data_IF_787384532213
#
_entry.id   IF_787384532213
#
_cell.length_a   1.000
_cell.length_b   1.000
_cell.length_c   1.000
_cell.angle_alpha   90.00
_cell.angle_beta   90.00
_cell.angle_gamma   90.00
#
_symmetry.space_group_name_H-M   'P 1'
#
loop_
_entity.id
_entity.type
_entity.pdbx_description
1 polymer ?
#
# COMPACT_ATOMS: atom_id res chain seq x y z
N UNK A 1 21.43 -7.64 13.24
CA UNK A 1 20.98 -7.42 11.85
C UNK A 1 19.49 -6.38 12.77
N UNK A 2 19.33 -5.45 11.63
CA UNK A 2 17.98 -4.56 11.96
C UNK A 2 17.06 -5.28 11.37
N UNK A 3 16.17 -6.05 12.33
CA UNK A 3 14.90 -6.74 11.81
C UNK A 3 13.90 -5.75 10.65
N UNK A 4 13.08 -6.05 9.78
CA UNK A 4 12.18 -5.09 8.99
C UNK A 4 11.21 -6.01 8.88
N UNK A 5 9.91 -5.52 8.96
CA UNK A 5 8.74 -5.85 9.37
C UNK A 5 8.28 -5.72 8.02
N UNK A 6 7.41 -6.65 7.54
CA UNK A 6 6.86 -6.02 6.24
C UNK A 6 5.50 -7.03 5.82
N UNK A 7 4.36 -6.56 4.96
CA UNK A 7 3.28 -6.96 4.54
C UNK A 7 3.73 -8.35 3.24
N UNK A 8 3.21 -9.34 2.96
CA UNK A 8 3.35 -9.86 1.68
C UNK A 8 1.94 -9.87 1.11
N UNK A 9 1.55 -9.43 0.21
CA UNK A 9 0.45 -9.41 -0.64
C UNK A 9 0.61 -10.57 -1.67
N UNK A 10 -0.52 -11.54 -1.66
CA UNK A 10 -0.92 -12.30 -2.61
C UNK A 10 -1.67 -11.88 -3.50
N UNK A 11 -1.69 -11.61 -4.72
CA UNK A 11 -2.98 -11.02 -5.89
C UNK A 11 -3.25 -12.54 -6.15
N UNK A 12 -2.69 -13.32 -6.31
CA UNK A 12 -3.54 -14.40 -6.93
C UNK A 12 -4.48 -15.15 -6.53
N UNK A 13 -4.70 -15.00 -4.64
CA UNK A 13 -5.83 -15.39 -3.69
C UNK A 13 -6.60 -14.64 -2.91
N UNK A 14 -5.94 -13.06 -3.61
CA UNK A 14 -6.93 -12.03 -3.13
C UNK A 14 -8.64 -11.96 -4.47
N UNK A 15 -9.37 -12.15 -3.52
CA UNK A 15 -10.58 -12.09 -4.40
C UNK A 15 -11.54 -10.49 -4.47
N UNK A 16 -10.49 -9.65 -3.74
CA UNK A 16 -11.46 -8.32 -3.79
C UNK A 16 -12.25 -8.05 -2.66
N UNK A 17 -12.76 -8.94 -2.30
CA UNK A 17 -13.40 -8.76 -0.77
C UNK A 17 -13.46 -7.74 -0.22
N UNK A 18 -12.71 -6.90 0.61
CA UNK A 18 -12.75 -5.61 1.38
C UNK A 18 -12.50 -6.07 2.86
N UNK A 19 -12.85 -7.37 3.22
CA UNK A 19 -12.44 -7.83 4.59
C UNK A 19 -11.61 -6.40 5.34
N UNK A 20 -10.46 -6.87 4.67
CA UNK A 20 -9.29 -6.09 5.38
C UNK A 20 -9.29 -4.88 5.68
N UNK A 21 -10.19 -4.05 4.79
CA UNK A 21 -10.30 -2.76 4.77
C UNK A 21 -11.63 -2.31 5.86
N UNK A 22 -12.63 -3.02 5.80
CA UNK A 22 -13.25 -2.94 6.76
C UNK A 22 -12.95 -3.25 8.42
N UNK A 23 -12.51 -4.35 8.32
CA UNK A 23 -11.39 -4.65 9.80
C UNK A 23 -10.59 -4.27 10.13
N UNK A 24 -9.75 -2.97 9.05
CA UNK A 24 -9.21 -2.05 9.19
C UNK A 24 -9.31 -0.74 9.94
N UNK A 25 -10.54 -0.20 9.16
CA UNK A 25 -11.29 0.63 9.74
C UNK A 25 -12.13 0.40 11.00
N UNK A 26 -13.05 -0.38 11.10
CA UNK A 26 -13.50 -0.94 12.52
C UNK A 26 -12.55 -0.89 14.07
N UNK A 27 -11.69 -1.20 13.87
CA UNK A 27 -10.18 -1.54 14.84
C UNK A 27 -10.05 -0.05 15.10
N UNK A 28 -9.57 0.46 14.30
CA UNK A 28 -9.08 1.97 14.49
C UNK A 28 -10.12 3.17 14.39
N UNK A 29 -11.42 3.12 14.08
CA UNK A 29 -12.42 3.53 14.77
C UNK A 29 -12.21 5.15 13.25
N UNK A 30 -11.61 5.00 12.23
CA UNK A 30 -11.35 5.55 11.57
C UNK A 30 -12.53 6.33 10.59
N UNK A 31 -12.60 7.61 10.48
CA UNK A 31 -13.56 8.58 9.94
C UNK A 31 -14.03 7.93 8.22
N UNK A 32 -15.01 7.95 7.79
CA UNK A 32 -15.88 7.58 6.42
C UNK A 32 -14.23 7.81 5.38
N UNK A 33 -13.96 9.22 5.49
CA UNK A 33 -13.17 9.37 4.42
C UNK A 33 -11.41 8.93 4.74
N UNK A 34 -11.47 8.41 6.03
CA UNK A 34 -10.08 7.93 6.02
C UNK A 34 -9.95 6.14 5.67
N UNK A 35 -9.26 5.51 5.05
CA UNK A 35 -8.58 4.31 4.89
C UNK A 35 -7.29 4.47 4.68
N UNK A 36 -6.78 3.50 5.82
CA UNK A 36 -5.32 3.42 6.28
C UNK A 36 -5.14 1.99 4.77
N UNK A 37 -6.38 0.94 4.35
CA UNK A 37 -5.50 -0.38 3.75
C UNK A 37 -7.14 0.21 2.41
N UNK A 38 -6.67 -0.12 1.39
CA UNK A 38 -7.15 -0.15 0.56
C UNK A 38 -7.23 -1.41 -0.74
N UNK A 39 -8.18 -2.11 -0.85
CA UNK A 39 -8.41 -2.84 -2.61
C UNK A 39 -8.76 -2.17 -3.93
N UNK A 40 -7.75 -2.12 -4.15
CA UNK A 40 -7.81 -1.87 -5.94
C UNK A 40 -8.09 -3.18 -6.66
N UNK A 41 -9.00 -2.87 -7.76
CA UNK A 41 -9.42 -3.49 -8.86
C UNK A 41 -8.64 -3.38 -10.12
N UNK A 42 -7.97 -4.03 -10.76
CA UNK A 42 -7.48 -4.28 -12.11
C UNK A 42 -7.78 -4.84 -12.95
N UNK A 43 -8.25 -4.52 -14.34
CA UNK A 43 -8.24 -5.62 -15.54
C UNK A 43 -7.39 -5.06 -16.52
N UNK A 44 -6.94 -6.67 -17.25
CA UNK A 44 -5.75 -7.13 -17.62
C UNK A 44 -6.46 -8.10 -18.87
N UNK A 45 -5.55 -8.17 -20.24
CA UNK A 45 -5.82 -9.05 -20.71
C UNK A 45 -6.86 -8.37 -22.19
N UNK A 46 -7.21 -9.33 -22.91
CA UNK A 46 -8.29 -9.03 -23.71
C UNK A 46 -9.54 -10.37 -23.76
N UNK A 47 -10.49 -10.02 -24.46
CA UNK A 47 -11.36 -11.27 -24.48
C UNK A 47 -11.17 -12.27 -25.13
N UNK A 48 -11.30 -13.39 -25.27
CA UNK A 48 -11.62 -13.82 -24.44
C UNK A 48 -11.16 -14.03 -22.56
N UNK A 49 -9.74 -13.95 -23.03
CA UNK A 49 -8.74 -14.35 -21.95
C UNK A 49 -8.56 -12.90 -20.64
N UNK A 50 -9.67 -11.79 -20.69
CA UNK A 50 -9.24 -11.14 -20.16
C UNK A 50 -9.83 -11.35 -18.38
N UNK A 51 -8.57 -10.67 -17.85
CA UNK A 51 -8.80 -11.21 -16.40
C UNK A 51 -9.07 -9.81 -15.36
N UNK A 52 -9.63 -9.90 -14.00
CA UNK A 52 -9.81 -9.37 -13.01
C UNK A 52 -8.75 -9.55 -11.93
N UNK A 53 -8.58 -8.66 -11.24
CA UNK A 53 -7.16 -9.05 -10.51
C UNK A 53 -7.09 -8.13 -8.82
N UNK A 54 -6.89 -8.67 -8.19
CA UNK A 54 -7.06 -7.22 -6.94
C UNK A 54 -5.93 -7.27 -6.13
N UNK A 55 -5.71 -5.86 -5.50
CA UNK A 55 -4.28 -5.59 -4.61
C UNK A 55 -4.64 -5.05 -3.60
N UNK A 56 -4.52 -5.45 -2.07
CA UNK A 56 -4.84 -4.63 -1.41
C UNK A 56 -3.30 -4.11 -0.78
N UNK A 57 -3.53 -2.87 -1.02
CA UNK A 57 -2.57 -2.27 -0.20
C UNK A 57 -2.70 -0.52 1.17
N UNK A 58 -2.00 -0.71 1.91
CA UNK A 58 -1.62 -0.15 2.98
C UNK A 58 -0.13 0.20 2.99
N UNK A 59 0.24 1.09 4.20
CA UNK A 59 1.47 1.74 4.35
C UNK A 59 3.01 0.42 4.30
N UNK A 60 3.73 1.18 3.35
CA UNK A 60 4.71 0.30 2.55
C UNK A 60 6.16 0.07 3.79
N UNK A 61 5.67 0.92 5.03
CA UNK A 61 6.63 0.77 5.90
C UNK A 61 8.43 0.97 5.48
N UNK A 62 8.38 1.88 4.91
CA UNK A 62 9.57 1.80 3.96
C UNK A 62 10.83 1.69 4.51
N UNK A 63 11.93 0.67 4.27
CA UNK A 63 13.03 0.65 4.34
C UNK A 63 13.94 2.22 4.98
N UNK A 64 13.75 3.11 3.69
CA UNK A 64 14.12 4.59 3.56
C UNK A 64 13.02 5.55 3.05
N UNK A 65 12.32 5.54 4.60
CA UNK A 65 10.92 6.61 4.29
C UNK A 65 10.77 8.00 4.13
N UNK A 66 10.34 8.17 3.15
CA UNK A 66 10.22 9.55 2.19
C UNK A 66 9.57 10.47 3.11
N UNK A 67 8.63 10.03 3.70
CA UNK A 67 7.30 10.97 4.62
C UNK A 67 8.04 11.23 5.96
N UNK A 68 9.04 10.32 6.28
CA UNK A 68 10.21 10.83 7.38
C UNK A 68 10.94 12.16 7.18
N UNK A 69 11.48 11.54 6.22
CA UNK A 69 12.82 12.90 5.59
C UNK A 69 11.72 14.30 5.26
N UNK A 70 10.50 14.22 4.84
CA UNK A 70 9.86 15.77 4.14
C UNK A 70 8.87 15.95 5.44
N UNK A 71 9.13 15.14 6.66
CA UNK A 71 8.12 16.11 7.98
C UNK A 71 9.09 17.20 8.54
N UNK A 72 8.61 18.30 8.79
CA UNK A 72 9.17 19.70 9.03
C UNK A 72 9.71 19.50 10.74
N UNK A 73 8.61 18.67 11.49
CA UNK A 73 8.49 18.42 13.12
C UNK A 73 8.63 17.47 13.45
N UNK A 74 9.12 16.93 12.54
CA UNK A 74 9.85 15.06 13.07
C UNK A 74 8.84 14.02 13.57
N UNK A 75 7.77 14.43 13.08
CA UNK A 75 6.41 13.86 13.88
C UNK A 75 6.33 11.77 13.19
N UNK A 76 7.51 11.58 12.85
CA UNK A 76 7.60 10.03 12.11
C UNK A 76 8.98 9.53 12.64
N UNK A 77 8.56 8.74 13.53
CA UNK A 77 9.71 7.31 13.50
C UNK A 77 9.91 6.18 12.99
N UNK A 78 11.13 5.80 12.89
CA UNK A 78 11.35 4.29 12.83
C UNK A 78 11.42 3.43 13.38
N UNK A 79 10.84 2.70 13.92
CA UNK A 79 11.33 1.29 14.92
C UNK A 79 12.22 0.65 15.05
N UNK A 80 12.56 -0.06 16.05
CA UNK A 80 13.53 -1.07 15.55
C UNK A 80 13.14 -2.84 14.63
N UNK A 81 11.77 -2.68 14.69
CA UNK A 81 11.18 -3.34 13.63
C UNK A 81 11.01 -3.37 12.22
N UNK A 82 11.46 -1.65 11.67
CA UNK A 82 11.58 -1.25 10.80
C UNK A 82 10.06 -0.61 10.01
N UNK A 83 8.95 -0.97 10.97
CA UNK A 83 8.14 0.02 11.23
C UNK A 83 7.82 2.01 11.23
N UNK A 84 7.73 2.13 10.71
CA UNK A 84 7.70 3.74 10.41
C UNK A 84 6.00 3.85 11.10
N UNK A 85 6.12 5.12 12.09
CA UNK A 85 4.81 5.43 13.37
C UNK A 85 4.93 6.46 12.95
N UNK A 86 3.72 7.44 12.66
CA UNK A 86 2.97 8.77 12.87
C UNK A 86 2.93 8.94 14.41
N UNK A 87 3.29 10.24 14.92
CA UNK A 87 2.75 10.87 16.22
C UNK A 87 1.77 11.83 15.76
N UNK A 88 0.44 11.35 16.43
CA UNK A 88 -0.58 12.72 15.63
C UNK A 88 -0.07 14.34 16.79
N UNK A 89 0.34 13.41 18.20
CA UNK A 89 0.68 14.84 18.97
C UNK A 89 1.81 16.08 18.62
N UNK A 90 2.81 15.41 17.94
CA UNK A 90 3.96 16.24 16.95
C UNK A 90 3.56 16.81 15.84
N UNK A 91 2.47 16.11 15.25
CA UNK A 91 1.82 16.44 13.55
C UNK A 91 1.54 17.48 14.19
N UNK A 92 1.65 19.26 12.77
CA UNK A 92 0.94 19.94 12.88
C UNK A 92 0.24 20.30 11.67
N UNK A 93 -0.19 18.83 11.03
CA UNK A 93 -1.04 19.25 9.86
C UNK A 93 -0.79 19.81 8.92
N UNK A 94 0.50 20.18 8.01
CA UNK A 94 0.88 20.24 7.17
C UNK A 94 0.92 19.98 5.98
N UNK A 95 0.52 18.50 5.74
CA UNK A 95 0.22 17.66 5.13
C UNK A 95 1.37 17.06 4.17
N UNK A 96 2.72 17.96 4.10
CA UNK A 96 4.17 17.21 3.77
C UNK A 96 4.35 16.20 2.76
N UNK A 97 3.57 15.23 4.14
CA UNK A 97 4.21 13.60 3.63
C UNK A 97 3.04 13.41 3.01
N UNK A 98 1.50 13.58 2.56
CA UNK A 98 1.09 12.91 1.94
C UNK A 98 1.30 13.62 0.00
N UNK A 99 2.21 14.46 -0.31
CA UNK A 99 2.49 14.55 -1.03
C UNK A 99 4.18 14.12 -1.48
N UNK A 100 4.89 13.86 -0.64
CA UNK A 100 6.07 13.22 -0.18
C UNK A 100 6.35 11.66 -0.75
N UNK A 101 4.87 11.10 -0.06
CA UNK A 101 4.92 9.79 -0.04
C UNK A 101 4.74 9.15 -1.46
N UNK A 102 5.33 8.38 -2.54
CA UNK A 102 5.01 8.45 -3.82
C UNK A 102 4.24 7.22 -3.94
N UNK A 103 3.73 6.67 -2.69
CA UNK A 103 2.15 5.39 -2.70
C UNK A 103 0.80 6.32 -2.08
N UNK A 104 0.91 7.81 -1.48
CA UNK A 104 0.00 8.30 -1.19
C UNK A 104 -0.60 7.75 -0.46
N UNK A 105 0.15 7.19 1.01
CA UNK A 105 -0.63 6.60 1.97
C UNK A 105 -0.97 7.00 3.00
N UNK A 106 0.00 8.51 3.36
CA UNK A 106 -0.56 9.02 4.37
C UNK A 106 -2.11 10.32 4.07
N UNK A 107 -2.75 10.67 5.18
CA UNK A 107 -4.44 10.47 4.61
C UNK A 107 -4.69 12.14 5.64
N UNK A 108 -4.93 13.64 5.47
CA UNK A 108 -5.05 14.10 6.25
C UNK A 108 -6.72 14.06 6.51
N UNK A 109 -6.65 13.99 7.94
CA UNK A 109 -7.97 14.28 8.85
C UNK A 109 -8.12 15.21 9.10
N UNK A 110 -9.43 16.23 8.38
CA UNK A 110 -9.74 17.12 8.17
C UNK A 110 -10.41 17.55 9.78
N UNK A 111 -11.02 16.74 10.98
CA UNK A 111 -11.60 17.11 12.02
C UNK A 111 -10.69 17.09 13.16
N UNK A 112 -9.52 16.07 13.08
CA UNK A 112 -8.25 16.38 13.91
C UNK A 112 -7.31 17.12 13.48
N UNK A 113 -7.28 17.85 12.35
CA UNK A 113 -6.45 18.72 11.68
C UNK A 113 -5.07 18.14 11.85
N UNK A 114 -4.98 16.63 11.66
CA UNK A 114 -3.32 15.89 11.86
C UNK A 114 -3.84 15.05 10.36
N UNK A 115 -2.51 14.54 10.11
CA UNK A 115 -2.49 13.59 9.31
C UNK A 115 -2.33 11.68 9.98
N UNK A 116 -2.63 11.09 9.05
CA UNK A 116 -2.88 9.59 9.74
C UNK A 116 -2.57 8.41 8.60
N UNK A 117 -2.16 7.22 8.95
CA UNK A 117 -1.44 6.56 8.27
C UNK A 117 -1.69 5.15 8.99
N UNK A 118 -1.54 3.73 8.41
CA UNK A 118 -1.52 2.64 8.48
C UNK A 118 -0.19 2.73 9.53
N UNK A 119 -0.10 2.08 10.94
CA UNK A 119 0.99 1.86 11.33
C UNK A 119 1.61 0.69 11.75
N UNK A 120 0.99 -0.65 10.85
CA UNK A 120 1.43 -1.84 11.01
C UNK A 120 0.56 -2.47 11.84
N UNK A 121 -0.29 -1.86 12.55
CA UNK A 121 -0.94 -2.62 13.87
C UNK A 121 0.05 -2.99 14.79
N UNK A 122 1.05 -1.91 15.05
CA UNK A 122 2.31 -2.61 15.77
C UNK A 122 1.76 -2.60 17.17
N UNK A 123 0.65 -2.20 18.02
CA UNK A 123 -0.03 -2.80 19.34
C UNK A 123 -0.23 -3.90 19.31
N UNK A 124 -0.92 -4.81 18.02
CA UNK A 124 -1.37 -5.78 17.99
C UNK A 124 -0.11 -6.97 17.86
N UNK A 125 1.00 -6.42 17.07
CA UNK A 125 2.71 -7.07 16.88
C UNK A 125 3.23 -7.15 18.23
N UNK A 126 3.25 -6.08 19.11
CA UNK A 126 3.91 -6.34 20.09
C UNK A 126 3.46 -6.94 21.29
N UNK A 127 2.07 -7.51 21.11
CA UNK A 127 1.38 -8.88 22.02
C UNK A 127 1.29 -9.90 20.96
N UNK A 128 2.30 -10.35 19.94
CA UNK A 128 2.54 -11.39 19.30
C UNK A 128 1.81 -12.26 18.34
N UNK A 129 0.42 -10.91 18.23
CA UNK A 129 -0.51 -10.86 17.13
C UNK A 129 -0.43 -10.27 15.36
N UNK A 130 -1.02 -10.80 14.85
CA UNK A 130 -1.32 -10.48 13.45
C UNK A 130 -1.89 -9.28 13.11
N UNK A 131 -1.78 -8.32 12.23
CA UNK A 131 -2.32 -7.00 12.24
C UNK A 131 -3.82 -7.30 11.93
N UNK A 132 -4.70 -6.32 11.89
CA UNK A 132 -6.16 -6.69 11.79
C UNK A 132 -6.60 -7.32 10.58
N UNK A 133 -6.21 -6.52 9.19
CA UNK A 133 -6.24 -6.70 8.22
C UNK A 133 -5.81 -7.84 7.50
N UNK A 134 -4.78 -9.02 8.76
CA UNK A 134 -4.29 -10.37 7.85
C UNK A 134 -5.79 -11.52 8.90
N UNK A 135 -5.60 -10.81 10.17
CA UNK A 135 -6.38 -11.94 10.77
C UNK A 135 -8.14 -11.76 9.81
N UNK A 136 -8.87 -10.84 9.27
CA UNK A 136 -9.67 -10.80 8.14
C UNK A 136 -9.82 -11.30 7.05
N UNK A 137 -8.90 -11.86 6.52
CA UNK A 137 -8.52 -11.88 5.02
C UNK A 137 -8.47 -13.70 4.79
N UNK A 138 -10.07 -13.80 4.58
CA UNK A 138 -10.77 -15.11 4.41
C UNK A 138 -9.59 -15.79 3.38
N UNK A 139 -8.69 -15.47 2.29
CA UNK A 139 -8.46 -16.28 1.47
C UNK A 139 -6.88 -16.74 1.77
N UNK A 140 -6.10 -15.99 2.97
CA UNK A 140 -4.64 -15.85 3.07
C UNK A 140 -4.15 -15.18 2.22
N UNK A 141 -4.32 -14.31 1.43
CA UNK A 141 -3.71 -13.41 0.35
C UNK A 141 -2.70 -12.07 1.13
N UNK A 142 -3.29 -12.28 2.78
CA UNK A 142 -2.50 -10.92 2.84
C UNK A 142 -1.61 -11.84 4.08
N UNK A 143 -0.17 -11.69 4.03
CA UNK A 143 0.45 -12.29 5.47
C UNK A 143 1.21 -11.07 5.94
N UNK A 144 1.87 -10.89 7.52
CA UNK A 144 2.27 -10.13 8.07
C UNK A 144 3.96 -10.65 8.55
N UNK A 145 5.04 -9.98 8.68
CA UNK A 145 6.40 -10.78 9.11
C UNK A 145 7.65 -10.31 8.84
N UNK A 146 8.87 -10.91 8.92
CA UNK A 146 9.96 -10.32 8.29
C UNK A 146 9.79 -10.37 7.09
N UNK A 147 10.87 -9.21 6.23
CA UNK A 147 10.65 -9.61 4.95
C UNK A 147 12.22 -9.97 4.44
N UNK A 148 12.38 -10.77 5.25
CA UNK A 148 13.64 -11.94 4.75
C UNK A 148 12.72 -13.54 4.61
N UNK A 149 11.90 -13.07 5.54
CA UNK A 149 11.15 -14.45 5.72
C UNK A 149 9.97 -14.57 4.31
N UNK A 150 9.64 -13.51 4.13
CA UNK A 150 8.70 -13.08 2.83
C UNK A 150 9.79 -13.26 1.49
N UNK A 151 10.95 -13.53 1.27
CA UNK A 151 11.86 -13.22 0.12
C UNK A 151 12.01 -14.44 0.27
N UNK A 152 12.75 -15.53 1.24
CA UNK A 152 12.72 -16.53 0.74
C UNK A 152 11.36 -17.68 0.74
N UNK A 153 10.27 -17.20 0.29
CA UNK A 153 9.28 -18.26 0.37
C UNK A 153 8.87 -18.24 -1.29
N UNK A 154 9.90 -18.13 -2.14
CA UNK A 154 10.22 -18.17 -3.54
C UNK A 154 9.24 -17.72 -4.69
N UNK A 155 8.17 -17.78 -4.34
CA UNK A 155 7.16 -16.91 -4.90
C UNK A 155 6.87 -16.07 -5.06
N UNK A 156 7.39 -15.38 -6.04
CA UNK A 156 7.35 -13.68 -6.50
C UNK A 156 7.45 -12.65 -5.24
N UNK A 157 8.24 -12.41 -4.52
CA UNK A 157 8.27 -11.35 -3.34
C UNK A 157 8.77 -10.17 -4.16
N UNK A 158 8.12 -9.41 -5.10
CA UNK A 158 8.71 -8.25 -5.52
C UNK A 158 8.43 -6.95 -5.01
N UNK A 159 8.87 -5.89 -5.05
CA UNK A 159 8.91 -4.59 -4.17
C UNK A 159 7.79 -3.94 -4.74
N UNK A 160 7.12 -4.07 -5.97
CA UNK A 160 6.86 -3.40 -6.83
C UNK A 160 5.47 -3.53 -7.28
N UNK A 161 4.05 -2.88 -7.38
CA UNK A 161 2.74 -3.45 -7.77
C UNK A 161 2.72 -2.32 -8.94
N UNK A 162 1.75 -2.35 -10.09
CA UNK A 162 1.56 -1.58 -10.94
C UNK A 162 1.38 0.09 -11.24
N UNK A 163 1.75 1.00 -11.02
CA UNK A 163 2.16 2.62 -11.49
C UNK A 163 2.72 2.61 -9.79
N UNK A 164 3.46 1.62 -9.42
CA UNK A 164 4.39 2.14 -8.49
C UNK A 164 5.77 2.94 -8.82
N UNK A 165 5.94 3.95 -8.13
CA UNK A 165 7.61 4.25 -8.50
C UNK A 165 8.70 3.07 -8.44
N UNK A 166 9.56 3.84 -8.86
CA UNK A 166 10.87 2.29 -8.73
C UNK A 166 11.27 2.25 -7.02
N UNK A 167 11.53 1.42 -6.60
CA UNK A 167 11.57 0.81 -5.55
C UNK A 167 12.66 1.06 -4.71
N UNK A 168 14.16 1.83 -5.69
CA UNK A 168 15.32 2.06 -5.00
C UNK A 168 14.93 3.26 -4.52
N UNK A 169 13.93 4.19 -4.41
CA UNK A 169 13.32 5.67 -4.27
C UNK A 169 13.38 5.24 -2.51
N UNK A 170 12.43 4.62 -2.11
CA UNK A 170 12.09 4.00 -0.79
C UNK A 170 12.20 3.11 -0.24
N UNK A 171 12.84 2.05 -1.12
CA UNK A 171 12.92 0.50 -0.35
C UNK A 171 11.98 -0.11 0.12
N UNK A 172 10.24 -0.20 -0.11
CA UNK A 172 9.35 -0.87 -0.10
C UNK A 172 9.42 -2.51 0.95
N UNK A 173 8.98 -1.85 2.14
CA UNK A 173 8.89 -3.11 2.73
C UNK A 173 7.92 -4.42 2.44
N UNK A 174 6.96 -4.22 1.83
CA UNK A 174 5.46 -4.65 1.37
C UNK A 174 6.55 -5.61 -0.02
N UNK A 175 6.13 -6.78 0.18
CA UNK A 175 6.60 -7.39 -0.93
C UNK A 175 5.06 -8.36 -1.25
N UNK A 176 4.66 -8.36 -2.98
CA UNK A 176 3.85 -8.69 -3.86
C UNK A 176 3.69 -10.18 -4.76
N UNK A 177 3.17 -11.04 -4.65
CA UNK A 177 3.02 -12.20 -5.35
C UNK A 177 2.17 -11.89 -5.89
N UNK A 178 2.68 -11.84 -7.42
CA UNK A 178 1.84 -11.80 -8.56
C UNK A 178 0.90 -12.63 -9.19
N UNK A 179 -0.53 -12.81 -9.95
CA UNK A 179 -0.65 -13.58 -10.83
C UNK A 179 -0.11 -14.48 -11.65
N UNK A 180 -0.12 -15.79 -11.88
CA UNK A 180 0.63 -16.34 -13.23
C UNK A 180 0.02 -15.77 -14.30
N UNK A 181 -1.15 -15.99 -14.32
CA UNK A 181 -2.13 -15.22 -15.41
C UNK A 181 -2.37 -14.01 -15.15
N UNK A 182 -2.04 -13.14 -15.63
CA UNK A 182 -2.68 -11.64 -15.18
C UNK A 182 -1.57 -10.34 -15.65
N UNK A 183 -1.84 -9.28 -15.04
CA UNK A 183 -0.71 -8.25 -15.37
C UNK A 183 0.65 -8.44 -14.38
N UNK A 184 1.72 -8.37 -15.04
CA UNK A 184 2.88 -8.01 -14.59
C UNK A 184 3.61 -7.07 -14.55
N UNK A 185 4.43 -7.10 -13.29
CA UNK A 185 5.27 -5.57 -13.14
C UNK A 185 5.70 -5.00 -14.55
N UNK A 186 5.97 -5.42 -15.23
CA UNK A 186 6.31 -5.15 -16.99
C UNK A 186 5.35 -4.75 -17.81
N UNK A 187 4.57 -5.26 -17.74
CA UNK A 187 2.81 -5.41 -18.26
C UNK A 187 2.06 -3.94 -17.85
N UNK A 188 1.71 -3.03 -19.43
CA UNK A 188 0.75 -2.04 -19.08
C UNK A 188 -0.33 -2.74 -18.77
N UNK A 189 -0.72 -1.95 -17.47
CA UNK A 189 -1.98 -2.31 -16.98
C UNK A 189 -2.85 -0.75 -17.18
N UNK A 190 -4.13 -1.72 -17.98
CA UNK A 190 -4.98 -0.51 -18.32
C UNK A 190 -5.48 -0.60 -16.82
N UNK A 191 -5.37 0.90 -16.00
CA UNK A 191 -6.45 0.72 -14.67
C UNK A 191 -7.26 1.66 -14.64
N UNK A 192 -8.84 1.10 -14.73
CA UNK A 192 -9.76 1.55 -14.72
C UNK A 192 -10.19 2.57 -13.74
N UNK A 193 -10.83 3.64 -14.21
CA UNK A 193 -10.72 5.05 -13.47
C UNK A 193 -11.50 4.47 -12.29
N UNK A 194 -11.44 5.07 -10.92
CA UNK A 194 -12.36 5.39 -9.86
C UNK A 194 -13.72 5.50 -10.08
N UNK A 195 -14.24 4.74 -9.70
CA UNK A 195 -15.85 4.93 -9.41
C UNK A 195 -15.74 6.45 -8.64
N UNK A 196 -16.07 7.49 -9.54
CA UNK A 196 -16.07 9.16 -9.28
C UNK A 196 -17.14 8.81 -7.83
N UNK A 197 -16.52 9.40 -6.73
CA UNK A 197 -17.50 9.98 -5.54
C UNK A 197 -17.24 11.28 -5.69
N UNK A 198 -18.20 11.75 -7.05
CA UNK A 198 -19.30 13.09 -7.28
C UNK A 198 -18.03 14.59 -6.50
N UNK A 199 -16.98 14.53 -6.11
CA UNK A 199 -16.23 15.19 -6.04
C UNK A 199 -15.17 15.19 -5.98
N UNK A 200 -14.56 15.49 -7.69
CA UNK A 200 -13.13 16.40 -8.13
C UNK A 200 -13.85 17.17 -8.69
N UNK A 201 -12.77 17.81 -8.27
CA UNK A 201 -12.40 19.16 -9.28
C UNK A 201 -11.32 19.07 -10.12
N UNK A 202 -11.74 19.45 -11.58
CA UNK A 202 -10.33 18.63 -12.38
C UNK A 202 -8.90 18.46 -12.46
N UNK A 203 -8.77 17.36 -12.74
CA UNK A 203 -7.83 16.56 -13.32
C UNK A 203 -7.83 15.71 -14.70
N UNK A 204 -7.70 16.19 -15.63
CA UNK A 204 -7.64 15.32 -16.99
C UNK A 204 -7.39 13.62 -16.50
N UNK A 205 -7.74 13.11 -16.94
CA UNK A 205 -6.89 11.36 -17.28
C UNK A 205 -6.26 11.63 -18.62
N UNK A 206 -4.73 11.90 -17.85
CA UNK A 206 -3.65 11.50 -18.49
C UNK A 206 -3.23 10.10 -18.98
N UNK A 207 -3.84 9.83 -20.61
CA UNK A 207 -3.57 8.70 -20.61
C UNK A 207 -1.65 8.62 -21.03
N UNK A 208 -1.44 7.86 -19.96
CA UNK A 208 0.09 7.75 -20.07
C UNK A 208 0.95 6.64 -21.35
N UNK A 209 0.23 7.05 -22.68
CA UNK A 209 1.00 6.43 -23.70
C UNK A 209 2.59 6.01 -23.35
N UNK A 210 3.25 5.58 -23.18
CA UNK A 210 5.00 5.10 -23.20
C UNK A 210 4.74 4.63 -24.58
N UNK A 211 5.40 5.37 -25.42
CA UNK A 211 5.41 5.32 -26.92
C UNK A 211 7.13 3.93 -26.74
N UNK A 212 6.59 3.08 -27.63
CA UNK A 212 7.05 1.96 -27.77
C UNK A 212 8.48 2.77 -28.91
N UNK A 213 9.69 3.28 -28.44
CA UNK A 213 10.90 3.23 -29.27
C UNK A 213 11.07 2.20 -30.08
N UNK A 214 11.72 1.96 -30.71
CA UNK A 214 12.01 0.53 -31.95
C UNK A 214 13.79 0.77 -31.21
N UNK A 215 13.85 -0.51 -30.72
CA UNK A 215 15.03 -1.03 -30.71
C UNK A 215 15.48 -1.97 -31.66
N UNK A 216 16.61 -2.04 -32.00
CA UNK A 216 17.33 -2.27 -33.77
C UNK A 216 17.37 -3.60 -33.74
#
# INVERSE_FOLDING_TARGET
MTTQLGFHVDMEKCIGCKACEAACKDFYRLPPEIRWRRVRSFETGEFPKAIRVHLSLACNHCEDPACMKGCPVEAYTKRADGLVIHDPTACIGCQYCTWTCPYSVPQFDPEQGVVSKCNGCYQLVDQGQLPRCVQACLTGALSFGEVVAHEAQKRQAVRQAPGFPDPSVTRPATRFAWPEKGPQPDRQVRVAPPAGDGTSVGGAAETVVAAAGEVR
#
